data_IF_933021464427
#
_entry.id   IF_933021464427
#
_cell.length_a   1.000
_cell.length_b   1.000
_cell.length_c   1.000
_cell.angle_alpha   90.00
_cell.angle_beta   90.00
_cell.angle_gamma   90.00
#
_symmetry.space_group_name_H-M   'P 1'
#
loop_
_entity.id
_entity.type
_entity.pdbx_description
1 polymer ?
#
# COMPACT_ATOMS: atom_id res chain seq x y z
N UNK A 1 10.67 11.45 -4.59
CA UNK A 1 8.92 11.45 -4.10
C UNK A 1 8.03 10.22 -4.48
N UNK A 2 7.45 10.00 -3.59
CA UNK A 2 7.02 8.76 -4.32
C UNK A 2 5.22 8.66 -4.13
N UNK A 3 4.37 7.77 -5.08
CA UNK A 3 3.36 8.13 -5.35
C UNK A 3 2.69 6.67 -5.70
N UNK A 4 1.29 6.55 -5.01
CA UNK A 4 0.73 5.40 -5.24
C UNK A 4 -0.70 5.81 -5.27
N UNK A 5 -1.74 4.73 -6.00
CA UNK A 5 -3.39 4.79 -5.82
C UNK A 5 -3.77 4.22 -4.69
N UNK A 6 -5.53 4.65 -4.42
CA UNK A 6 -6.10 4.26 -3.75
C UNK A 6 -6.22 2.47 -4.12
N UNK A 7 -7.84 2.27 -3.64
CA UNK A 7 -8.01 0.93 -4.29
C UNK A 7 -9.17 0.31 -3.90
N UNK A 8 -9.42 -0.56 -4.74
CA UNK A 8 -11.22 -0.75 -4.20
C UNK A 8 -11.46 -2.63 -4.88
N UNK A 9 -11.51 -3.35 -3.48
CA UNK A 9 -11.25 -4.84 -3.45
C UNK A 9 -12.71 -4.55 -4.31
N UNK A 10 -12.81 -6.10 -5.75
CA UNK A 10 -13.63 -6.56 -6.40
C UNK A 10 -13.72 -8.12 -5.79
N UNK A 11 -12.78 -8.59 -5.05
CA UNK A 11 -12.71 -10.31 -4.79
C UNK A 11 -12.02 -9.96 -3.46
N UNK A 12 -12.28 -10.55 -1.72
CA UNK A 12 -11.62 -10.65 -0.88
C UNK A 12 -10.55 -11.74 -0.75
N UNK A 13 -9.35 -11.57 -0.41
CA UNK A 13 -8.59 -12.96 0.00
C UNK A 13 -9.22 -14.03 0.92
N UNK A 14 -10.14 -13.60 2.47
CA UNK A 14 -10.24 -14.16 3.23
C UNK A 14 -11.18 -15.44 2.95
N UNK A 15 -12.46 -14.96 1.81
CA UNK A 15 -13.28 -16.45 1.33
C UNK A 15 -12.29 -16.92 1.31
N UNK A 16 -11.42 -17.12 -0.05
CA UNK A 16 -11.33 -18.36 -1.27
C UNK A 16 -9.99 -18.06 -1.57
N UNK A 17 -8.94 -17.51 -0.41
CA UNK A 17 -7.40 -17.72 -0.54
C UNK A 17 -7.14 -16.84 -1.83
N UNK A 18 -7.71 -16.03 -2.67
CA UNK A 18 -7.60 -15.29 -3.70
C UNK A 18 -8.27 -13.60 -3.24
N UNK A 19 -7.58 -12.57 -4.05
CA UNK A 19 -7.84 -11.47 -3.80
C UNK A 19 -7.50 -10.65 -5.30
N UNK A 20 -8.95 -10.01 -5.50
CA UNK A 20 -8.61 -8.88 -6.63
C UNK A 20 -8.76 -7.66 -6.22
N UNK A 21 -8.47 -6.50 -6.85
CA UNK A 21 -8.71 -5.15 -6.26
C UNK A 21 -8.13 -4.39 -7.51
N UNK A 22 -8.78 -3.26 -7.54
CA UNK A 22 -8.74 -2.40 -8.84
C UNK A 22 -8.51 -1.29 -8.30
N UNK A 23 -6.76 -0.10 -9.23
CA UNK A 23 -6.67 0.79 -8.60
C UNK A 23 -7.94 2.24 -9.24
N UNK A 24 -8.07 2.50 -8.25
CA UNK A 24 -8.65 4.16 -8.53
C UNK A 24 -7.44 5.64 -8.63
N UNK A 25 -8.40 6.27 -9.32
CA UNK A 25 -7.42 7.86 -9.29
C UNK A 25 -7.36 8.83 -8.57
N UNK A 26 -7.11 8.29 -6.86
CA UNK A 26 -7.01 9.11 -5.58
C UNK A 26 -5.54 8.39 -5.43
N UNK A 27 -4.67 9.62 -5.28
CA UNK A 27 -3.19 9.56 -4.73
C UNK A 27 -3.15 9.83 -3.47
N UNK A 28 -1.87 8.74 -2.74
CA UNK A 28 -1.27 9.24 -1.60
C UNK A 28 0.07 9.63 -1.96
N UNK A 29 0.61 10.80 -2.27
CA UNK A 29 2.02 11.16 -2.54
C UNK A 29 2.77 11.35 -1.01
N UNK A 30 3.86 10.75 -1.20
CA UNK A 30 5.23 10.83 0.05
C UNK A 30 6.06 11.61 -0.31
N UNK A 31 6.90 12.51 -0.02
CA UNK A 31 7.91 13.36 0.22
C UNK A 31 8.83 12.90 1.35
N UNK A 32 10.32 13.02 1.34
CA UNK A 32 10.97 12.94 2.35
C UNK A 32 11.89 14.22 2.63
N UNK A 33 12.13 14.46 3.56
CA UNK A 33 12.81 15.71 4.02
C UNK A 33 14.01 15.23 4.70
N UNK A 34 14.73 15.95 4.10
CA UNK A 34 16.31 15.43 5.01
C UNK A 34 16.50 15.42 6.94
N UNK A 35 15.89 16.11 7.32
CA UNK A 35 15.02 16.22 8.92
C UNK A 35 14.29 15.03 9.39
N UNK A 36 14.68 14.59 10.43
CA UNK A 36 13.10 13.55 10.50
C UNK A 36 12.32 14.40 11.35
N UNK A 37 11.08 14.26 11.09
CA UNK A 37 9.87 14.76 11.64
C UNK A 37 8.40 13.94 12.05
N UNK A 38 7.76 14.06 12.71
CA UNK A 38 6.92 13.66 13.33
C UNK A 38 5.73 13.59 12.71
N UNK A 39 5.24 12.21 12.08
CA UNK A 39 3.95 12.38 11.50
C UNK A 39 2.65 12.27 12.08
N UNK A 40 1.86 13.10 12.24
CA UNK A 40 0.82 13.43 12.99
C UNK A 40 -0.62 11.79 12.86
N UNK A 41 -0.34 11.55 11.83
CA UNK A 41 -1.49 10.63 11.47
C UNK A 41 -1.10 9.03 10.89
N UNK A 42 0.05 8.52 11.37
CA UNK A 42 0.10 7.51 11.64
C UNK A 42 -0.19 6.72 12.52
N UNK A 43 -1.65 6.42 12.77
CA UNK A 43 -2.23 5.96 14.20
C UNK A 43 -1.75 3.96 14.36
N UNK A 44 -1.39 3.48 13.68
CA UNK A 44 -0.50 2.43 13.24
C UNK A 44 0.89 1.90 13.20
N UNK A 45 1.59 3.09 13.08
CA UNK A 45 3.19 3.28 12.95
C UNK A 45 3.26 2.72 11.59
N UNK A 46 3.15 2.46 10.93
CA UNK A 46 2.94 1.98 9.44
C UNK A 46 4.37 2.42 8.62
N UNK A 47 4.36 3.75 8.52
CA UNK A 47 5.93 4.28 8.14
C UNK A 47 7.07 3.84 8.93
N UNK A 48 7.04 3.55 10.77
CA UNK A 48 8.71 2.64 11.73
C UNK A 48 8.15 1.36 11.14
N UNK A 49 7.11 0.68 10.33
CA UNK A 49 7.12 -0.98 10.39
C UNK A 49 8.22 -0.70 8.63
N UNK A 50 7.45 0.39 7.58
CA UNK A 50 8.23 0.34 7.16
C UNK A 50 9.93 0.52 6.65
N UNK A 51 9.83 1.38 7.49
CA UNK A 51 11.39 1.84 7.97
C UNK A 51 12.32 0.61 8.55
N UNK A 52 12.14 -0.38 9.17
CA UNK A 52 12.02 -1.64 9.84
C UNK A 52 12.14 -2.97 9.17
N UNK A 53 11.29 -2.67 7.58
CA UNK A 53 11.39 -3.88 6.86
C UNK A 53 11.98 -3.31 5.83
N UNK A 54 12.99 -2.02 5.34
CA UNK A 54 13.62 -1.60 4.48
C UNK A 54 14.84 -1.56 5.47
N UNK A 55 15.72 -1.57 6.55
CA UNK A 55 16.96 -1.93 7.08
C UNK A 55 17.04 -3.30 7.30
N UNK A 56 16.16 -4.27 7.32
CA UNK A 56 16.05 -5.53 7.64
C UNK A 56 16.37 -6.40 5.88
N UNK A 57 16.06 -5.97 5.63
CA UNK A 57 16.54 -5.87 3.68
C UNK A 57 17.69 -5.84 3.47
N UNK A 58 18.60 -5.13 4.79
CA UNK A 58 20.01 -4.24 4.19
C UNK A 58 20.39 -3.04 3.34
N UNK A 59 18.97 -2.65 3.12
CA UNK A 59 18.79 -1.23 2.32
C UNK A 59 19.42 -0.11 2.65
N UNK A 60 19.64 1.22 1.79
CA UNK A 60 20.57 2.22 2.10
C UNK A 60 19.97 3.33 3.53
N UNK A 61 20.34 3.52 4.49
CA UNK A 61 19.81 4.10 5.78
C UNK A 61 18.98 5.13 5.54
N UNK A 62 17.80 5.34 5.89
CA UNK A 62 16.83 5.96 5.85
C UNK A 62 16.03 6.99 7.07
N UNK A 63 17.17 6.58 8.42
CA UNK A 63 16.58 7.02 9.30
C UNK A 63 16.82 8.49 9.63
N UNK A 64 17.46 9.47 8.74
CA UNK A 64 17.31 10.95 8.63
C UNK A 64 16.29 11.62 7.69
N UNK A 65 15.60 10.71 7.60
CA UNK A 65 14.30 11.36 6.35
C UNK A 65 12.66 11.75 7.39
N UNK A 66 12.33 12.55 7.30
CA UNK A 66 11.21 12.96 7.48
C UNK A 66 10.32 12.63 6.42
N UNK A 67 8.60 12.81 6.61
CA UNK A 67 7.93 12.21 6.22
C UNK A 67 6.60 13.52 5.91
N UNK A 68 6.36 13.94 4.42
CA UNK A 68 5.41 15.08 3.91
C UNK A 68 4.12 14.03 3.15
N UNK A 69 2.79 13.75 3.65
CA UNK A 69 2.20 12.76 3.42
C UNK A 69 1.11 13.60 2.67
N UNK A 70 0.85 13.79 1.62
CA UNK A 70 -0.07 13.96 1.16
C UNK A 70 -1.89 13.02 0.17
N UNK A 71 -2.24 12.79 0.87
CA UNK A 71 -3.56 12.04 0.47
C UNK A 71 -4.88 12.76 0.37
N UNK A 72 -5.48 11.87 -1.28
CA UNK A 72 -6.94 12.28 -1.11
C UNK A 72 -7.77 11.04 -0.89
N UNK A 73 -7.08 10.01 0.21
CA UNK A 73 -7.61 9.03 0.56
C UNK A 73 -8.24 9.36 1.72
N UNK A 74 -9.55 9.14 1.95
CA UNK A 74 -10.33 8.97 3.74
C UNK A 74 -9.98 7.69 4.20
N UNK A 75 -8.87 7.62 4.91
CA UNK A 75 -8.39 7.16 5.71
C UNK A 75 -9.60 5.98 6.60
N UNK A 76 -9.36 4.42 6.73
CA UNK A 76 -10.51 3.40 7.26
C UNK A 76 -11.71 3.32 6.48
N UNK A 77 -12.32 3.96 5.27
CA UNK A 77 -13.07 4.23 4.89
C UNK A 77 -13.54 2.93 3.47
N UNK A 78 -12.05 1.86 3.45
CA UNK A 78 -11.78 1.21 2.35
C UNK A 78 -11.28 0.53 1.10
N UNK A 79 -10.75 1.95 0.84
CA UNK A 79 -10.10 2.69 -0.21
C UNK A 79 -8.54 2.29 -0.06
N UNK A 80 -7.95 1.30 0.74
CA UNK A 80 -6.79 0.85 0.83
C UNK A 80 -5.35 1.94 1.09
N UNK A 81 -5.90 2.91 1.92
CA UNK A 81 -5.10 3.83 2.14
C UNK A 81 -3.50 3.34 3.00
N UNK A 82 -3.85 2.45 3.71
CA UNK A 82 -2.80 1.64 4.39
C UNK A 82 -1.60 1.10 3.17
N UNK A 83 -1.94 0.53 2.23
CA UNK A 83 -1.10 -0.16 1.06
C UNK A 83 -0.82 1.11 0.40
N UNK A 84 -1.48 2.03 -0.17
CA UNK A 84 -1.17 3.45 -0.82
C UNK A 84 -0.08 3.95 0.06
N UNK A 85 -0.34 4.14 1.07
CA UNK A 85 0.91 4.58 1.83
C UNK A 85 2.10 3.93 2.18
N UNK A 86 2.01 3.02 2.36
CA UNK A 86 3.59 1.86 2.43
C UNK A 86 4.03 2.03 0.87
N UNK A 87 2.85 1.84 0.10
CA UNK A 87 3.30 1.64 -1.67
C UNK A 87 3.84 3.07 -2.06
N UNK A 88 3.55 4.54 -1.58
CA UNK A 88 4.27 5.37 -1.95
C UNK A 88 5.41 5.62 -1.07
N UNK A 89 4.69 4.99 -0.02
CA UNK A 89 6.54 5.55 1.12
C UNK A 89 7.67 4.89 0.46
N UNK A 90 7.68 3.71 0.10
CA UNK A 90 9.06 2.37 -0.13
C UNK A 90 9.34 3.07 -1.70
N UNK A 91 8.08 3.57 -2.45
CA UNK A 91 8.92 4.43 -4.28
C UNK A 91 9.54 5.14 -3.38
N UNK A 92 9.22 6.97 -2.63
CA UNK A 92 10.32 7.52 -2.74
C UNK A 92 11.15 7.67 -2.02
N UNK A 93 11.41 6.58 -0.34
CA UNK A 93 12.99 5.85 -0.42
C UNK A 93 13.13 5.46 -1.46
N UNK A 94 13.11 4.77 -1.99
CA UNK A 94 13.64 3.91 -3.64
C UNK A 94 14.30 4.87 -4.50
N UNK A 95 13.39 5.86 -4.77
CA UNK A 95 13.75 6.82 -5.16
C UNK A 95 14.89 7.83 -4.90
N UNK A 96 14.66 8.30 -3.75
CA UNK A 96 16.09 9.26 -2.65
C UNK A 96 17.13 8.33 -2.58
N UNK A 97 17.10 6.77 -1.88
CA UNK A 97 18.05 6.11 -1.89
C UNK A 97 19.21 5.67 -3.17
N UNK A 98 18.03 5.59 -4.17
CA UNK A 98 18.73 4.94 -5.46
C UNK A 98 18.97 3.33 -5.09
N UNK A 99 18.00 2.90 -4.60
CA UNK A 99 18.34 1.43 -4.45
C UNK A 99 18.10 0.48 -5.65
N UNK A 100 17.22 0.97 -6.35
CA UNK A 100 17.05 0.12 -7.67
C UNK A 100 16.07 -0.66 -7.60
N UNK A 101 15.09 -0.64 -6.69
CA UNK A 101 14.05 -1.92 -6.14
C UNK A 101 12.85 -2.22 -7.58
N UNK A 102 12.66 -3.50 -7.64
CA UNK A 102 11.62 -3.17 -8.83
C UNK A 102 10.12 -3.33 -8.34
N UNK A 103 9.09 -3.25 -9.03
CA UNK A 103 7.91 -2.89 -8.48
C UNK A 103 7.44 -4.44 -7.48
N UNK A 104 8.23 -5.33 -8.06
CA UNK A 104 8.06 -6.59 -7.14
C UNK A 104 8.64 -6.54 -5.70
N UNK A 105 9.81 -6.13 -5.76
CA UNK A 105 10.47 -5.77 -4.24
C UNK A 105 9.73 -4.79 -3.24
N UNK A 106 8.86 -3.68 -4.21
CA UNK A 106 8.17 -3.02 -3.67
C UNK A 106 6.81 -3.37 -2.91
N UNK A 107 6.52 -4.18 -3.27
CA UNK A 107 5.28 -4.94 -2.99
C UNK A 107 5.56 -5.99 -1.94
N UNK A 108 7.06 -6.84 -1.91
CA UNK A 108 6.85 -7.58 -0.85
C UNK A 108 7.45 -7.15 0.36
N UNK A 109 8.10 -5.71 0.09
CA UNK A 109 8.41 -5.06 1.73
C UNK A 109 7.52 -4.69 2.08
N UNK A 110 6.00 -4.05 1.24
CA UNK A 110 4.52 -3.28 1.86
C UNK A 110 3.74 -4.61 2.26
N UNK A 111 3.89 -5.56 1.64
CA UNK A 111 3.28 -7.02 2.11
C UNK A 111 3.87 -6.88 3.70
N UNK A 112 5.01 -6.86 4.22
CA UNK A 112 6.48 -7.11 4.88
C UNK A 112 6.13 -6.05 6.25
N UNK A 113 5.95 -4.71 6.08
CA UNK A 113 5.19 -3.79 6.31
C UNK A 113 3.84 -3.70 7.08
N UNK A 114 3.03 -3.87 5.96
CA UNK A 114 2.03 -3.75 6.91
C UNK A 114 1.41 -5.14 8.00
N UNK A 115 1.85 -6.03 7.65
CA UNK A 115 2.13 -7.49 8.64
C UNK A 115 2.81 -7.07 10.07
N UNK A 116 4.14 -5.94 9.79
CA UNK A 116 4.46 -5.87 11.00
C UNK A 116 3.71 -4.65 11.86
N UNK A 117 3.02 -4.09 11.18
CA UNK A 117 2.22 -2.62 11.77
C UNK A 117 0.59 -3.19 11.88
N UNK A 118 0.61 -4.71 11.80
CA UNK A 118 -0.45 -5.13 12.02
C UNK A 118 -1.59 -4.35 11.18
N UNK A 119 -1.62 -3.96 10.24
CA UNK A 119 -2.58 -3.01 9.17
C UNK A 119 -3.45 -4.23 8.16
N UNK A 120 -3.27 -5.81 8.45
CA UNK A 120 -3.64 -6.17 7.05
C UNK A 120 -3.78 -7.65 8.02
N UNK A 121 -4.95 -8.77 7.65
CA UNK A 121 -4.88 -10.24 8.06
C UNK A 121 -3.56 -11.57 7.16
N UNK A 122 -4.57 -10.68 5.78
CA UNK A 122 -4.02 -11.89 4.74
C UNK A 122 -2.82 -10.79 3.93
N UNK A 123 -1.71 -9.81 4.21
CA UNK A 123 -0.68 -9.22 3.55
C UNK A 123 -1.09 -8.44 2.87
N UNK A 124 -2.67 -8.12 2.26
CA UNK A 124 -3.04 -7.23 1.26
C UNK A 124 -2.60 -7.04 0.25
N UNK A 125 -1.63 -8.21 -0.50
CA UNK A 125 -1.28 -7.97 -1.65
C UNK A 125 -2.03 -7.64 -2.64
N UNK A 126 -2.83 -8.14 -3.04
CA UNK A 126 -4.15 -7.51 -4.10
C UNK A 126 -4.32 -5.59 -3.76
N UNK A 127 -4.45 -5.27 -2.73
CA UNK A 127 -4.83 -4.28 -2.78
C UNK A 127 -3.33 -3.64 -2.65
N UNK A 128 -2.03 -3.79 -2.51
CA UNK A 128 -0.24 -3.20 -2.72
C UNK A 128 -0.38 -3.06 -4.90
N UNK A 129 -1.26 -4.63 -5.68
CA UNK A 129 -1.09 -4.51 -6.37
C UNK A 129 -1.94 -3.33 -7.01
N UNK A 130 -3.11 -3.30 -6.47
CA UNK A 130 -3.64 -1.98 -7.20
C UNK A 130 -3.31 -0.24 -6.90
N UNK A 131 -2.21 -0.30 -5.75
CA UNK A 131 -1.84 0.52 -5.68
C UNK A 131 -0.56 0.69 -6.46
N UNK A 132 -0.08 0.01 -6.90
CA UNK A 132 1.44 0.34 -7.83
C UNK A 132 0.83 0.50 -9.03
N UNK A 133 -0.13 -0.47 -9.42
CA UNK A 133 -0.35 -0.42 -10.77
C UNK A 133 -2.00 0.08 -11.21
N UNK A 134 -2.28 0.80 -12.67
CA UNK A 134 -4.03 0.83 -12.42
C UNK A 134 -4.59 -0.70 -13.52
N UNK A 135 -5.80 -0.56 -13.45
CA UNK A 135 -6.25 -1.93 -13.75
C UNK A 135 -6.45 -2.42 -12.78
N UNK A 136 -7.08 -4.05 -12.81
CA UNK A 136 -7.30 -5.17 -11.78
C UNK A 136 -6.40 -6.20 -11.89
N UNK A 137 -6.11 -6.92 -11.01
CA UNK A 137 -5.17 -7.86 -10.22
C UNK A 137 -6.14 -8.71 -10.03
N UNK A 138 -5.99 -10.06 -9.88
CA UNK A 138 -6.56 -11.08 -9.01
C UNK A 138 -5.45 -11.94 -8.66
N UNK A 139 -5.11 -11.85 -7.29
CA UNK A 139 -3.37 -12.60 -6.95
C UNK A 139 -4.00 -13.62 -6.09
N UNK A 140 -3.04 -14.48 -5.33
CA UNK A 140 -2.34 -15.38 -4.74
C UNK A 140 -1.81 -14.37 -3.71
N UNK A 141 -2.17 -14.29 -2.62
CA UNK A 141 -1.29 -13.90 -1.49
C UNK A 141 -0.26 -14.92 -0.98
N UNK A 142 -0.71 -16.46 -0.96
CA UNK A 142 0.26 -17.12 -0.26
C UNK A 142 1.12 -16.62 -0.79
N UNK A 143 1.19 -16.57 -2.05
CA UNK A 143 2.87 -16.43 -3.11
C UNK A 143 3.58 -15.44 -2.92
N UNK A 144 5.11 -15.11 -3.19
CA UNK A 144 5.80 -13.73 -3.48
C UNK A 144 5.35 -13.26 -4.32
N UNK A 145 5.49 -11.83 -4.72
CA UNK A 145 5.09 -10.68 -5.47
C UNK A 145 4.93 -11.54 -6.87
N UNK A 146 6.27 -11.64 -7.30
CA UNK A 146 6.67 -12.18 -8.69
C UNK A 146 5.75 -13.23 -9.10
N UNK A 147 5.17 -14.39 -8.15
CA UNK A 147 4.23 -15.27 -8.73
C UNK A 147 2.98 -14.84 -8.36
N UNK A 148 2.74 -14.14 -7.96
CA UNK A 148 1.19 -13.91 -7.00
C UNK A 148 -0.01 -13.61 -7.84
N UNK A 149 0.49 -13.10 -9.45
CA UNK A 149 -0.76 -12.60 -10.35
C UNK A 149 -0.96 -13.92 -11.03
N UNK A 150 -2.56 -14.03 -10.89
CA UNK A 150 -2.98 -15.03 -11.47
C UNK A 150 -3.63 -14.47 -12.99
N UNK A 151 -4.12 -13.43 -12.74
CA UNK A 151 -5.17 -12.92 -14.18
C UNK A 151 -4.82 -11.82 -13.90
N UNK A 152 -4.76 -10.82 -14.91
CA UNK A 152 -4.73 -9.05 -14.77
C UNK A 152 -5.61 -8.65 -16.15
N UNK A 153 -6.03 -7.30 -15.64
CA UNK A 153 -6.47 -6.66 -16.80
C UNK A 153 -7.06 -5.01 -16.80
N UNK A 154 -6.76 -4.72 -18.30
CA UNK A 154 -7.20 -3.12 -17.81
C UNK A 154 -8.74 -2.47 -17.50
N UNK A 155 -8.99 -1.01 -16.71
CA UNK A 155 -10.04 -1.00 -16.87
C UNK A 155 -10.80 -0.75 -17.80
N UNK A 156 -11.76 -1.08 -18.64
CA UNK A 156 -12.29 0.00 -19.88
C UNK A 156 -12.60 2.01 -19.75
N UNK A 157 -12.10 2.63 -20.58
CA UNK A 157 -11.61 3.70 -20.74
C UNK A 157 -12.98 4.16 -20.53
N UNK A 158 -12.81 5.40 -19.66
CA UNK A 158 -13.95 6.35 -19.03
C UNK A 158 -15.20 5.39 -18.13
N UNK A 159 -14.29 4.50 -17.27
CA UNK A 159 -15.32 4.31 -16.37
C UNK A 159 -14.81 4.97 -14.92
N UNK A 160 -16.02 5.56 -14.51
CA UNK A 160 -15.98 6.35 -13.39
C UNK A 160 -16.82 5.58 -12.19
N UNK A 161 -16.39 5.85 -10.83
CA UNK A 161 -16.38 4.93 -9.64
C UNK A 161 -17.19 6.01 -8.88
N UNK A 162 -18.66 5.88 -8.60
CA UNK A 162 -18.92 6.55 -7.37
C UNK A 162 -18.38 6.08 -6.12
N UNK A 163 -18.35 6.65 -5.44
CA UNK A 163 -18.13 6.50 -3.86
C UNK A 163 -19.09 7.17 -2.75
N UNK A 164 -19.84 6.53 -2.33
CA UNK A 164 -20.50 6.96 -1.25
C UNK A 164 -19.80 6.87 0.22
N UNK A 165 -19.63 7.90 1.24
CA UNK A 165 -18.52 7.92 2.11
C UNK A 165 -19.42 8.11 3.28
N UNK A 166 -19.39 6.94 4.19
CA UNK A 166 -20.50 7.24 5.45
C UNK A 166 -19.85 8.30 6.57
N UNK A 167 -18.85 8.25 6.26
CA UNK A 167 -18.05 9.54 7.56
C UNK A 167 -17.47 8.54 8.79
N UNK A 168 -17.78 7.15 8.54
CA UNK A 168 -17.33 6.23 10.01
C UNK A 168 -16.22 5.54 9.62
N UNK A 169 -15.16 5.55 10.30
CA UNK A 169 -13.92 4.63 10.06
C UNK A 169 -14.35 3.07 10.34
N UNK A 170 -14.28 2.29 9.57
CA UNK A 170 -14.14 0.87 9.88
C UNK A 170 -13.57 0.47 11.43
N UNK A 171 -14.45 -0.38 11.96
CA UNK A 171 -13.98 -0.81 13.09
C UNK A 171 -12.91 -2.05 12.70
N UNK A 172 -12.26 -2.32 13.43
CA UNK A 172 -11.43 -4.05 13.31
C UNK A 172 -12.75 -4.65 14.27
N UNK A 173 -13.16 -5.54 12.70
CA UNK A 173 -13.71 -6.85 13.31
C UNK A 173 -12.87 -7.37 14.24
N UNK A 174 -12.86 -7.68 15.19
CA UNK A 174 -12.25 -8.98 15.78
C UNK A 174 -13.19 -10.07 15.19
N UNK A 175 -12.06 -11.30 14.25
CA UNK A 175 -12.44 -12.14 14.09
C UNK A 175 -12.10 -13.39 14.89
N UNK A 176 -12.91 -13.52 15.77
CA UNK A 176 -12.94 -14.58 17.04
C UNK A 176 -13.06 -16.06 16.28
#
# INVERSE_FOLDING_TARGET
VGTANGGISILHALGLGKGCAVGVDLLTTVRLLDEPCAVEDDDHGLLDSVLACWRLAGLPSADSYGWIIESGLPVGQGLKSSSSLACAALRALNESSWAGLSDHEIADLAVSAQRRANCTITGSLDDIWAALFPGWKLVDPEQKSSKSVLLEGDMEKGLTVLLGLRGERKSRIKLD
#
